data_IF_304138062008
#
_entry.id   IF_304138062008
#
_cell.length_a   1.000
_cell.length_b   1.000
_cell.length_c   1.000
_cell.angle_alpha   90.00
_cell.angle_beta   90.00
_cell.angle_gamma   90.00
#
_symmetry.space_group_name_H-M   'P 1'
#
loop_
_entity.id
_entity.type
_entity.pdbx_description
1 polymer ?
#
# COMPACT_ATOMS: atom_id res chain seq x y z
N UNK A 1 5.36 -0.77 -21.37
CA UNK A 1 4.63 -1.95 -20.44
C UNK A 1 4.01 -1.38 -18.80
N UNK A 2 2.97 -0.68 -18.98
CA UNK A 2 2.89 -0.60 -17.35
C UNK A 2 2.84 -1.97 -16.12
N UNK A 3 3.17 -0.72 -15.24
CA UNK A 3 3.24 -1.52 -13.76
C UNK A 3 1.98 -1.54 -13.02
N UNK A 4 1.23 -2.84 -12.74
CA UNK A 4 -0.40 -3.28 -12.54
C UNK A 4 -0.10 -3.37 -10.73
N UNK A 5 1.05 -4.05 -10.25
CA UNK A 5 1.75 -4.94 -9.26
C UNK A 5 2.96 -4.63 -8.68
N UNK A 6 3.07 -4.22 -7.46
CA UNK A 6 4.22 -3.70 -6.78
C UNK A 6 4.23 -4.52 -5.21
N UNK A 7 5.13 -5.28 -4.84
CA UNK A 7 5.43 -5.80 -4.06
C UNK A 7 6.42 -5.16 -2.70
N UNK A 8 6.39 -4.58 -1.72
CA UNK A 8 7.05 -3.97 -1.01
C UNK A 8 7.53 -4.80 0.53
N UNK A 9 9.14 -4.95 0.35
CA UNK A 9 9.87 -5.95 1.70
C UNK A 9 10.98 -4.77 2.07
N UNK A 10 10.42 -3.90 3.27
CA UNK A 10 11.28 -3.07 3.66
C UNK A 10 12.18 -4.49 4.79
N UNK A 11 13.55 -4.11 4.42
CA UNK A 11 14.22 -4.31 5.58
C UNK A 11 13.64 -3.73 6.99
N UNK A 12 14.60 -2.50 7.34
CA UNK A 12 14.66 -1.76 9.06
C UNK A 12 14.08 -0.37 8.90
N UNK A 13 13.49 -0.09 7.60
CA UNK A 13 12.96 1.20 7.61
C UNK A 13 11.57 1.26 6.70
N UNK A 14 10.18 1.36 6.95
CA UNK A 14 9.15 1.25 5.88
C UNK A 14 9.71 2.62 4.79
N UNK A 15 9.53 2.82 3.62
CA UNK A 15 9.38 3.39 2.60
C UNK A 15 8.30 4.35 2.53
N UNK A 16 8.39 5.90 2.22
CA UNK A 16 7.36 7.07 1.89
C UNK A 16 7.01 6.12 0.47
N UNK A 17 5.32 6.53 0.64
CA UNK A 17 4.67 5.91 -0.37
C UNK A 17 4.33 6.71 -1.27
N UNK A 18 4.55 8.15 -1.04
CA UNK A 18 4.35 9.36 -2.23
C UNK A 18 4.21 8.95 -3.41
N UNK A 19 5.78 8.47 -3.85
CA UNK A 19 5.84 8.25 -5.52
C UNK A 19 4.99 6.99 -6.13
N UNK A 20 4.26 6.34 -5.81
CA UNK A 20 3.46 5.42 -5.73
C UNK A 20 1.93 6.14 -6.48
N UNK A 21 2.05 7.36 -6.26
CA UNK A 21 0.88 7.99 -6.81
C UNK A 21 1.12 8.14 -8.57
N UNK A 22 2.37 8.59 -8.64
CA UNK A 22 3.01 8.32 -10.19
C UNK A 22 2.48 7.31 -10.99
N UNK A 23 1.78 6.51 -10.30
CA UNK A 23 1.95 5.05 -11.33
C UNK A 23 0.21 5.01 -11.61
N UNK A 24 -0.23 5.33 -12.72
CA UNK A 24 -1.55 5.61 -12.71
C UNK A 24 -2.28 4.04 -13.26
N UNK A 25 -1.15 3.11 -13.30
CA UNK A 25 -1.91 1.86 -13.86
C UNK A 25 -1.65 1.08 -13.17
N UNK A 26 -1.19 1.23 -11.83
CA UNK A 26 -0.90 0.45 -10.26
C UNK A 26 -2.12 -0.26 -9.49
N UNK A 27 -2.64 -1.15 -9.43
CA UNK A 27 -4.21 -1.67 -9.46
C UNK A 27 -3.99 -2.72 -7.67
N UNK A 28 -3.00 -2.92 -8.00
CA UNK A 28 -2.09 -4.05 -6.77
C UNK A 28 -0.88 -3.57 -5.34
N UNK A 29 -1.01 -3.33 -4.77
CA UNK A 29 0.50 -3.12 -3.66
C UNK A 29 0.25 -4.42 -2.87
N UNK A 30 0.97 -4.95 -2.23
CA UNK A 30 1.56 -5.65 -1.33
C UNK A 30 2.38 -5.40 -0.48
N UNK A 31 1.84 -5.27 0.88
CA UNK A 31 3.08 -4.54 2.15
C UNK A 31 3.44 -5.25 2.72
N UNK A 32 4.74 -5.73 3.59
CA UNK A 32 5.61 -6.12 4.40
C UNK A 32 6.36 -5.80 5.10
N UNK A 33 6.40 -6.24 6.86
CA UNK A 33 7.31 -5.34 7.75
C UNK A 33 6.93 -4.85 8.69
N UNK A 34 7.63 -4.96 9.38
CA UNK A 34 7.05 -4.62 11.08
C UNK A 34 6.60 -2.77 11.33
N UNK A 35 7.80 -2.23 10.46
CA UNK A 35 7.17 -0.83 10.32
C UNK A 35 5.96 -0.03 9.79
N UNK A 36 5.50 0.88 10.61
CA UNK A 36 4.40 1.55 9.93
C UNK A 36 4.47 2.22 8.68
N UNK A 37 3.32 1.98 7.58
CA UNK A 37 3.56 2.30 6.43
C UNK A 37 1.99 3.48 6.87
N UNK A 38 2.55 4.79 6.32
CA UNK A 38 1.61 5.68 6.03
C UNK A 38 0.68 5.59 4.60
N UNK A 39 -0.11 5.39 4.78
CA UNK A 39 -1.33 5.09 3.58
C UNK A 39 -2.01 6.21 2.76
N UNK A 40 -1.73 7.68 3.77
CA UNK A 40 -2.27 8.83 2.94
C UNK A 40 -2.14 9.12 1.62
N UNK A 41 -1.12 9.05 1.35
CA UNK A 41 -0.74 9.49 -0.16
C UNK A 41 -1.49 9.07 -1.24
N UNK A 42 -1.95 7.55 -0.87
CA UNK A 42 -2.46 6.48 -1.48
C UNK A 42 -3.95 6.67 -1.94
N UNK A 43 -4.73 7.31 -0.80
CA UNK A 43 -5.82 7.58 -1.10
C UNK A 43 -6.58 8.38 -2.05
N UNK A 44 -6.04 8.86 -2.81
CA UNK A 44 -6.70 9.00 -4.56
C UNK A 44 -6.51 8.04 -5.59
N UNK A 45 -5.49 7.40 -5.32
CA UNK A 45 -5.23 5.94 -6.13
C UNK A 45 -6.82 5.12 -6.32
N UNK A 46 -7.58 5.58 -7.03
CA UNK A 46 -9.10 4.72 -7.31
C UNK A 46 -9.10 3.68 -7.38
N UNK A 47 -7.73 3.01 -8.21
CA UNK A 47 -7.91 1.71 -8.73
C UNK A 47 -7.28 0.95 -7.94
N UNK A 48 -6.36 1.21 -6.70
CA UNK A 48 -5.39 1.07 -6.39
C UNK A 48 -5.87 -0.39 -4.78
N UNK A 49 -5.38 -1.55 -4.83
CA UNK A 49 -5.80 -2.45 -3.28
C UNK A 49 -4.92 -2.51 -3.05
N UNK A 50 -4.40 -2.35 -1.56
CA UNK A 50 -3.82 -2.47 -0.54
C UNK A 50 -3.77 -3.96 0.25
N UNK A 51 -2.67 -4.69 -0.72
CA UNK A 51 -2.69 -5.84 0.49
C UNK A 51 -1.61 -5.79 1.67
N UNK A 52 -1.84 -6.05 2.65
CA UNK A 52 -1.09 -5.63 3.71
C UNK A 52 -1.15 -7.39 4.75
N UNK A 53 0.39 -7.80 4.49
CA UNK A 53 0.59 -9.26 5.36
C UNK A 53 0.28 -8.74 6.92
N UNK A 54 0.20 -10.46 7.48
CA UNK A 54 -0.01 -10.58 9.21
C UNK A 54 1.48 -9.55 9.67
N UNK A 55 0.59 -8.46 10.51
CA UNK A 55 1.99 -8.22 11.70
C UNK A 55 2.24 -6.69 11.13
N UNK A 56 1.69 -6.44 9.42
CA UNK A 56 1.99 -4.64 8.89
C UNK A 56 1.41 -3.87 9.51
N UNK A 57 2.12 -2.87 9.83
CA UNK A 57 1.12 -2.11 11.03
C UNK A 57 1.18 -0.60 9.70
N UNK A 58 -0.05 0.16 9.95
CA UNK A 58 -0.48 1.26 8.94
C UNK A 58 -1.17 2.24 9.75
N UNK A 59 -1.15 3.39 9.03
CA UNK A 59 -2.07 4.57 9.53
C UNK A 59 -2.81 5.56 8.02
N UNK A 60 -3.45 5.95 8.33
CA UNK A 60 -4.07 6.51 7.07
C UNK A 60 -5.37 6.19 6.44
N UNK A 61 -5.42 4.91 7.00
CA UNK A 61 -6.71 3.73 6.40
C UNK A 61 -8.01 4.17 6.37
N UNK A 62 -8.65 5.42 6.91
CA UNK A 62 -9.11 5.95 7.34
C UNK A 62 -10.14 6.73 6.16
N UNK A 63 -8.90 7.20 5.06
CA UNK A 63 -9.15 7.95 3.87
C UNK A 63 -9.32 6.67 2.56
N UNK A 64 -9.16 5.56 2.94
CA UNK A 64 -9.67 4.33 2.39
C UNK A 64 -11.00 3.66 2.31
N UNK A 65 -12.13 3.30 0.79
CA UNK A 65 -12.89 2.44 1.60
C UNK A 65 -12.24 1.37 1.97
N UNK A 66 -13.34 0.15 3.07
CA UNK A 66 -12.19 -0.66 3.55
C UNK A 66 -12.33 -2.25 2.84
N UNK A 67 -13.16 -1.70 1.49
CA UNK A 67 -12.62 -3.18 0.68
C UNK A 67 -11.58 -3.02 -0.25
N UNK A 68 -11.33 -1.29 -0.31
CA UNK A 68 -9.41 -1.65 -0.90
C UNK A 68 -8.71 -1.88 0.14
N UNK A 69 -8.35 -2.08 1.53
CA UNK A 69 -7.55 -2.65 2.42
C UNK A 69 -8.12 -4.48 2.66
N UNK A 70 -6.93 -5.23 2.32
CA UNK A 70 -6.89 -6.82 2.30
C UNK A 70 -6.07 -6.90 3.38
N UNK A 71 -6.36 -7.58 3.88
CA UNK A 71 -5.56 -8.26 5.14
C UNK A 71 -5.24 -9.71 4.76
N UNK A 72 -4.12 -10.61 4.40
CA UNK A 72 -3.71 -11.69 4.59
C UNK A 72 -3.41 -12.05 5.59
N UNK A 73 -4.10 -13.24 5.82
CA UNK A 73 -3.98 -14.22 7.23
C UNK A 73 -2.76 -14.84 7.22
#
# INVERSE_FOLDING_TARGET
TALRELVLFPGDTAPGLAPLTELPSLESLALYGGEPFDLTPLAGCANLTVQLAYGTKVTGTEHFPPERIVRTH
#
